data_IF_662134489965
#
_entry.id   IF_662134489965
#
_cell.length_a   1.000
_cell.length_b   1.000
_cell.length_c   1.000
_cell.angle_alpha   90.00
_cell.angle_beta   90.00
_cell.angle_gamma   90.00
#
_symmetry.space_group_name_H-M   'P 1'
#
loop_
_entity.id
_entity.type
_entity.pdbx_description
1 polymer ?
#
# COMPACT_ATOMS: atom_id res chain seq x y z
N UNK A 1 0.39 13.91 17.31
CA UNK A 1 0.72 12.82 16.98
C UNK A 1 2.28 12.54 16.52
N UNK A 2 3.43 12.73 16.52
CA UNK A 2 4.63 12.32 16.06
C UNK A 2 4.48 10.88 15.70
N UNK A 3 3.82 10.22 14.33
CA UNK A 3 4.82 8.53 14.02
C UNK A 3 6.04 9.30 13.34
N UNK A 4 7.02 8.19 13.61
CA UNK A 4 8.51 8.44 13.31
C UNK A 4 7.73 7.70 12.00
N UNK A 5 9.06 8.26 11.07
CA UNK A 5 9.15 7.68 9.74
C UNK A 5 8.96 6.09 9.87
N UNK A 6 9.75 5.30 10.51
CA UNK A 6 9.73 3.91 10.28
C UNK A 6 8.07 3.69 10.92
N UNK A 7 7.61 4.16 12.03
CA UNK A 7 6.32 3.78 11.57
C UNK A 7 5.23 3.61 11.02
N UNK A 8 5.47 5.10 9.77
CA UNK A 8 4.76 5.66 8.98
C UNK A 8 5.29 4.26 7.78
N UNK A 9 6.45 4.08 7.94
CA UNK A 9 6.75 3.06 6.58
C UNK A 9 6.11 1.89 7.00
N UNK A 10 6.49 1.37 7.92
CA UNK A 10 5.88 -0.14 8.11
C UNK A 10 4.25 0.21 8.55
N UNK A 11 3.70 1.06 8.41
CA UNK A 11 2.05 0.76 8.16
C UNK A 11 2.02 1.08 6.61
N UNK A 12 2.80 1.68 5.68
CA UNK A 12 2.40 1.33 4.65
C UNK A 12 3.12 0.46 3.35
N UNK A 13 3.55 -0.46 4.30
CA UNK A 13 4.30 -1.39 3.65
C UNK A 13 3.43 -2.98 4.31
N UNK A 14 2.67 -2.79 5.35
CA UNK A 14 1.75 -3.01 6.32
C UNK A 14 0.03 -3.59 5.46
N UNK A 15 -0.12 -4.16 4.55
CA UNK A 15 -1.10 -4.26 3.64
C UNK A 15 -2.26 -4.91 4.40
N UNK A 16 -1.85 -5.76 5.64
CA UNK A 16 -2.07 -6.45 6.32
C UNK A 16 -3.46 -5.62 7.17
N UNK A 17 -2.82 -4.75 7.84
CA UNK A 17 -3.58 -2.86 8.58
C UNK A 17 -4.15 -2.12 7.41
N UNK A 18 -4.15 -2.42 6.64
CA UNK A 18 -4.64 -1.14 5.67
C UNK A 18 -6.53 -1.23 5.76
N UNK A 19 -7.09 -2.62 5.52
CA UNK A 19 -8.90 -2.07 6.45
C UNK A 19 -8.63 -1.36 7.56
N UNK A 20 -7.99 -1.34 8.25
CA UNK A 20 -7.99 -0.27 9.90
C UNK A 20 -8.07 1.07 9.48
N UNK A 21 -7.41 1.58 8.49
CA UNK A 21 -7.39 2.85 7.88
C UNK A 21 -7.83 2.79 7.10
N UNK A 22 -7.85 2.51 5.56
CA UNK A 22 -8.61 2.45 4.36
C UNK A 22 -8.91 1.65 4.22
N UNK A 23 -10.14 1.35 4.49
CA UNK A 23 -11.87 0.85 3.88
C UNK A 23 -11.68 0.58 2.59
N UNK A 24 -11.14 1.12 1.89
CA UNK A 24 -11.27 0.79 0.22
C UNK A 24 -10.52 -0.08 -0.21
N UNK A 25 -9.51 -0.18 0.62
CA UNK A 25 -8.08 -1.40 -0.02
C UNK A 25 -8.51 -2.44 1.29
N UNK A 26 -9.14 -3.43 0.53
CA UNK A 26 -9.52 -5.08 0.49
C UNK A 26 -8.10 -6.19 1.04
N UNK A 27 -7.17 -5.67 -0.30
CA UNK A 27 -6.40 -6.73 -0.19
C UNK A 27 -5.02 -6.19 -0.78
N UNK A 28 -3.78 -6.31 -0.55
CA UNK A 28 -2.35 -5.96 -0.89
C UNK A 28 -1.54 -7.24 -1.39
N UNK A 29 -1.02 -7.27 -2.59
CA UNK A 29 -0.26 -8.53 -2.63
C UNK A 29 1.27 -8.02 -3.51
N UNK A 30 1.77 -8.14 -2.97
CA UNK A 30 3.38 -8.17 -4.12
C UNK A 30 4.71 -7.73 -2.76
N UNK A 31 5.57 -7.18 -3.72
CA UNK A 31 6.89 -7.48 -3.08
C UNK A 31 7.47 -5.57 -2.94
N UNK A 32 7.54 -4.74 -2.02
CA UNK A 32 7.94 -3.53 -1.87
C UNK A 32 9.08 -3.28 -2.32
N UNK A 33 9.85 -3.37 -3.32
CA UNK A 33 10.49 -3.66 -4.56
C UNK A 33 10.93 -2.80 -5.82
N UNK A 34 11.83 -1.88 -6.25
CA UNK A 34 12.06 -1.35 -7.22
C UNK A 34 11.47 -2.19 -8.54
N UNK A 35 10.79 -2.27 -9.64
CA UNK A 35 10.77 -2.43 -11.13
C UNK A 35 9.23 -4.21 -10.93
N UNK A 36 9.04 -4.21 -9.41
CA UNK A 36 7.93 -5.31 -9.20
C UNK A 36 6.49 -4.32 -9.11
N UNK A 37 5.79 -5.15 -9.48
CA UNK A 37 4.41 -5.28 -9.34
C UNK A 37 3.75 -5.03 -8.24
N UNK A 38 2.78 -4.14 -7.65
CA UNK A 38 2.09 -4.17 -6.66
C UNK A 38 0.67 -4.62 -7.21
N UNK A 39 -0.30 -5.37 -6.45
CA UNK A 39 -1.87 -5.28 -6.64
C UNK A 39 -2.42 -5.05 -5.46
N UNK A 40 -3.49 -4.67 -5.59
CA UNK A 40 -4.19 -4.03 -4.67
C UNK A 40 -5.49 -4.08 -4.89
N UNK A 41 -6.37 -4.97 -4.77
CA UNK A 41 -7.70 -5.20 -4.45
C UNK A 41 -8.42 -3.93 -3.66
N UNK A 42 -9.29 -3.03 -3.96
CA UNK A 42 -9.99 -1.87 -3.50
C UNK A 42 -11.41 -2.24 -4.14
N UNK A 43 -11.83 -1.49 -3.04
CA UNK A 43 -13.81 -1.63 -3.25
C UNK A 43 -14.35 -0.83 -2.63
N UNK A 44 -13.80 0.44 -3.38
CA UNK A 44 -14.87 1.89 -3.13
C UNK A 44 -16.22 1.65 -2.33
N UNK A 45 -16.72 2.59 -1.73
CA UNK A 45 -17.60 1.87 -1.02
C UNK A 45 -19.37 2.43 -1.89
N UNK A 46 -18.76 3.17 -3.20
CA UNK A 46 -19.78 3.58 -3.96
C UNK A 46 -19.77 2.75 -5.38
N UNK A 47 -18.77 1.84 -5.66
CA UNK A 47 -18.47 1.47 -6.83
C UNK A 47 -18.05 -0.55 -6.43
N UNK A 48 -18.16 -1.01 -7.25
CA UNK A 48 -17.45 -2.20 -7.73
C UNK A 48 -15.84 -2.60 -7.30
N UNK A 49 -15.81 -4.01 -6.83
CA UNK A 49 -14.42 -3.61 -6.22
C UNK A 49 -13.58 -3.51 -7.48
N UNK A 50 -12.25 -3.21 -8.08
CA UNK A 50 -11.14 -3.44 -8.98
C UNK A 50 -10.06 -3.72 -8.35
N UNK A 51 -8.80 -3.84 -9.07
CA UNK A 51 -7.90 -4.30 -9.07
C UNK A 51 -6.70 -3.14 -9.74
N UNK A 52 -6.13 -2.81 -8.72
CA UNK A 52 -4.65 -1.71 -9.56
C UNK A 52 -3.83 -2.55 -9.36
N UNK A 53 -2.86 -1.98 -10.44
CA UNK A 53 -1.60 -2.69 -10.43
C UNK A 53 -0.75 -1.77 -10.84
N UNK A 54 -0.01 -1.10 -9.59
CA UNK A 54 1.21 -0.11 -10.46
C UNK A 54 2.41 -0.73 -9.90
N UNK A 55 3.50 -0.23 -10.58
CA UNK A 55 4.64 -0.72 -10.70
C UNK A 55 5.66 0.30 -9.84
N UNK A 56 6.32 -0.43 -9.03
CA UNK A 56 6.80 0.47 -8.11
C UNK A 56 8.28 1.20 -8.89
N UNK A 57 8.65 2.06 -9.27
CA UNK A 57 9.56 2.66 -9.89
C UNK A 57 10.80 3.01 -8.75
N UNK A 58 10.45 3.39 -7.63
CA UNK A 58 11.45 3.39 -6.44
C UNK A 58 10.94 3.07 -5.01
N UNK A 59 11.91 1.90 -3.83
CA UNK A 59 11.78 1.90 -2.80
C UNK A 59 12.60 1.69 -2.01
N UNK A 60 12.99 2.88 -1.14
CA UNK A 60 14.05 3.17 -0.08
C UNK A 60 13.24 3.46 0.71
N UNK A 61 13.63 1.99 1.75
CA UNK A 61 13.09 2.06 3.13
C UNK A 61 13.19 3.24 4.22
N UNK A 62 11.90 3.85 4.47
CA UNK A 62 11.83 5.24 5.57
C UNK A 62 12.15 6.33 4.84
N UNK A 63 12.34 6.06 3.57
CA UNK A 63 12.45 7.36 2.89
C UNK A 63 11.75 8.11 1.72
N UNK A 64 11.66 7.06 0.63
CA UNK A 64 11.05 6.76 -0.77
C UNK A 64 10.03 5.63 -1.05
N UNK A 65 8.80 5.79 -1.35
CA UNK A 65 8.18 4.70 -2.21
C UNK A 65 7.83 5.05 -3.42
N UNK A 66 7.71 4.79 -4.55
CA UNK A 66 7.08 5.91 -5.87
C UNK A 66 6.59 4.81 -6.66
#
# INVERSE_FOLDING_TARGET
MNASFETVWQILTNFDTYPQWNPFIREAEGEIKKGQKLTFCIQPSESGEMKLKPIILEAEPNRELR
#
